data_IF_377912912655
#
_entry.id   IF_377912912655
#
_cell.length_a   1.000
_cell.length_b   1.000
_cell.length_c   1.000
_cell.angle_alpha   90.00
_cell.angle_beta   90.00
_cell.angle_gamma   90.00
#
_symmetry.space_group_name_H-M   'P 1'
#
loop_
_entity.id
_entity.type
_entity.pdbx_description
1 polymer ?
#
# COMPACT_ATOMS: atom_id res chain seq x y z
N UNK A 1 14.26 -11.58 -0.34
CA UNK A 1 13.81 -11.47 -1.84
C UNK A 1 12.73 -10.77 -1.55
N UNK A 2 11.47 -11.03 -1.79
CA UNK A 2 10.59 -10.13 -2.02
C UNK A 2 10.05 -9.52 -1.01
N UNK A 3 10.59 -9.17 0.16
CA UNK A 3 10.64 -8.26 1.02
C UNK A 3 11.29 -6.80 0.87
N UNK A 4 12.59 -7.52 0.51
CA UNK A 4 13.66 -6.77 0.15
C UNK A 4 13.39 -5.75 -1.30
N UNK A 5 13.06 -6.39 -1.88
CA UNK A 5 12.02 -5.63 -3.29
C UNK A 5 11.08 -4.82 -3.05
N UNK A 6 10.56 -4.80 -2.37
CA UNK A 6 9.32 -4.14 -2.07
C UNK A 6 10.38 -2.89 -1.14
N UNK A 7 10.65 -3.19 0.10
CA UNK A 7 11.73 -2.12 0.76
C UNK A 7 12.10 -1.05 -0.06
N UNK A 8 12.92 -1.47 -1.11
CA UNK A 8 13.91 -0.63 -1.71
C UNK A 8 12.71 0.10 -2.90
N UNK A 9 11.90 -0.68 -3.08
CA UNK A 9 11.18 0.53 -3.92
C UNK A 9 10.12 1.82 -3.13
N UNK A 10 9.82 1.26 -2.37
CA UNK A 10 9.27 2.13 -1.08
C UNK A 10 10.29 3.07 -0.45
N UNK A 11 11.69 2.66 -0.27
CA UNK A 11 12.43 3.68 0.30
C UNK A 11 12.39 4.79 -0.78
N UNK A 12 12.52 3.91 -2.79
CA UNK A 12 12.70 5.18 -3.43
C UNK A 12 11.54 5.88 -3.64
N UNK A 13 10.70 5.43 -3.70
CA UNK A 13 9.08 6.44 -3.62
C UNK A 13 8.85 7.27 -2.60
N UNK A 14 9.71 7.22 -1.27
CA UNK A 14 9.60 7.82 -0.62
C UNK A 14 10.50 9.39 -0.35
N UNK A 15 11.71 8.82 -1.22
CA UNK A 15 12.71 9.61 -1.49
C UNK A 15 12.20 10.63 -2.04
N UNK A 16 10.99 10.48 -3.62
CA UNK A 16 10.93 10.99 -4.53
C UNK A 16 9.25 12.04 -3.60
N UNK A 17 9.04 11.35 -2.38
CA UNK A 17 7.63 12.59 -2.33
C UNK A 17 6.89 11.77 -2.72
N UNK A 18 6.47 10.53 -3.03
CA UNK A 18 5.06 10.13 -3.81
C UNK A 18 4.56 9.04 -2.72
N UNK A 19 5.06 9.12 -1.56
CA UNK A 19 4.02 7.90 -0.73
C UNK A 19 3.62 8.42 0.66
N UNK A 20 2.45 8.43 1.72
CA UNK A 20 1.47 9.03 2.27
C UNK A 20 1.34 7.60 3.29
N UNK A 21 1.69 8.22 4.50
CA UNK A 21 1.62 7.22 5.38
C UNK A 21 1.08 7.70 6.79
N UNK A 22 0.53 6.50 7.22
CA UNK A 22 -0.58 7.15 8.59
C UNK A 22 -1.77 7.41 8.34
N UNK A 23 -2.85 6.66 8.75
CA UNK A 23 -4.36 6.49 8.37
C UNK A 23 -4.90 8.01 8.26
N UNK A 24 -4.85 8.72 8.57
CA UNK A 24 -5.01 10.13 8.47
C UNK A 24 -4.75 10.33 7.20
N UNK A 25 -3.56 10.54 6.56
CA UNK A 25 -3.15 11.14 5.38
C UNK A 25 -3.36 10.29 4.41
N UNK A 26 -3.27 9.02 4.57
CA UNK A 26 -3.68 7.85 3.50
C UNK A 26 -5.31 8.13 3.27
N UNK A 27 -6.30 8.17 4.10
CA UNK A 27 -8.10 8.32 3.95
C UNK A 27 -7.65 9.51 3.26
N UNK A 28 -7.26 10.60 3.52
CA UNK A 28 -7.09 11.83 3.08
C UNK A 28 -6.52 11.51 1.42
N UNK A 29 -5.23 10.65 1.07
CA UNK A 29 -5.17 10.71 -0.38
C UNK A 29 -5.87 9.99 -0.76
N UNK A 30 -6.49 8.53 -0.28
CA UNK A 30 -7.48 8.04 -0.92
C UNK A 30 -9.08 8.76 -1.59
N UNK A 31 -9.41 9.10 -0.63
CA UNK A 31 -10.57 10.06 -0.69
C UNK A 31 -10.30 11.32 -2.14
N UNK A 32 -9.15 11.71 -2.23
CA UNK A 32 -8.55 12.89 -3.20
C UNK A 32 -7.88 11.59 -4.43
N UNK A 33 -8.16 10.70 -4.32
CA UNK A 33 -7.81 9.72 -5.78
C UNK A 33 -6.64 9.85 -6.57
N UNK A 34 -5.75 9.84 -5.13
CA UNK A 34 -4.15 9.86 -5.69
C UNK A 34 -3.66 8.84 -5.66
N UNK A 35 -4.27 7.47 -4.59
CA UNK A 35 -3.46 6.15 -4.12
C UNK A 35 -3.76 5.76 -5.55
N UNK A 36 -2.68 4.68 -5.88
CA UNK A 36 -2.21 3.87 -6.74
C UNK A 36 -2.39 2.53 -6.69
N UNK A 37 -1.73 2.60 -5.22
CA UNK A 37 -1.37 1.45 -4.60
C UNK A 37 -1.38 1.71 -3.05
N UNK A 38 -1.43 0.75 -2.13
CA UNK A 38 -1.32 0.71 -0.61
C UNK A 38 -0.95 -0.85 -0.07
N UNK A 39 0.43 -0.72 0.71
CA UNK A 39 0.72 -1.87 1.51
C UNK A 39 0.31 -1.46 3.14
N UNK A 40 -0.10 -2.65 3.32
CA UNK A 40 -0.51 -2.67 4.67
C UNK A 40 0.25 -3.91 5.56
N UNK A 41 0.75 -3.60 6.33
CA UNK A 41 1.58 -4.35 7.42
C UNK A 41 0.80 -5.87 7.95
N UNK A 42 1.40 -6.73 7.64
CA UNK A 42 0.86 -7.89 8.18
C UNK A 42 1.04 -7.95 9.86
N UNK A 43 1.30 -7.33 10.51
CA UNK A 43 1.17 -7.44 11.82
C UNK A 43 0.25 -5.81 12.38
N UNK A 44 -0.42 -5.32 11.27
CA UNK A 44 -1.63 -4.59 11.60
C UNK A 44 -2.96 -4.88 12.49
N UNK A 45 -3.58 -4.37 12.79
CA UNK A 45 -4.68 -4.71 14.01
C UNK A 45 -5.52 -5.20 12.74
N UNK A 46 -6.62 -6.18 13.11
CA UNK A 46 -7.54 -6.56 11.87
C UNK A 46 -8.55 -5.28 11.19
N UNK A 47 -8.93 -4.65 12.78
CA UNK A 47 -9.67 -3.73 12.48
C UNK A 47 -9.20 -2.30 11.61
N UNK A 48 -7.79 -2.16 11.52
CA UNK A 48 -7.20 -1.58 10.60
C UNK A 48 -7.19 -1.69 9.11
N UNK A 49 -6.50 -3.47 9.24
CA UNK A 49 -6.30 -4.04 8.02
C UNK A 49 -7.97 -4.16 7.01
N UNK A 50 -8.69 -4.31 7.91
CA UNK A 50 -10.50 -3.99 7.54
C UNK A 50 -10.53 -3.04 6.64
N UNK A 51 -10.17 -1.92 7.65
CA UNK A 51 -10.88 -0.68 7.04
C UNK A 51 -10.13 -0.36 5.52
N UNK A 52 -8.48 -0.31 6.19
CA UNK A 52 -7.54 0.17 4.19
C UNK A 52 -8.42 -0.67 3.57
N UNK A 53 -8.70 -2.33 3.56
CA UNK A 53 -9.53 -2.97 2.38
C UNK A 53 -10.39 -2.50 2.12
N UNK A 54 -11.11 -2.06 2.65
CA UNK A 54 -12.55 -1.46 2.63
C UNK A 54 -12.86 -0.14 1.35
N UNK A 55 -11.70 0.66 1.87
CA UNK A 55 -11.52 1.97 1.56
C UNK A 55 -11.23 1.59 0.17
N UNK A 56 -9.90 0.92 0.03
CA UNK A 56 -9.21 0.68 -1.42
C UNK A 56 -9.90 0.17 -2.31
N UNK A 57 -11.07 -1.28 -1.88
CA UNK A 57 -11.89 -1.54 -2.71
C UNK A 57 -12.58 -0.50 -3.42
N UNK A 58 -13.19 0.48 -2.75
CA UNK A 58 -14.29 0.88 -2.92
C UNK A 58 -13.41 1.97 -4.05
N UNK A 59 -12.01 2.41 -4.48
CA UNK A 59 -11.81 3.23 -5.23
C UNK A 59 -10.64 1.99 -5.97
N UNK A 60 -11.17 1.01 -6.52
CA UNK A 60 -10.31 0.10 -7.06
C UNK A 60 -9.20 0.29 -7.24
N UNK A 61 -7.96 0.35 -5.96
CA UNK A 61 -7.10 -0.06 -5.88
C UNK A 61 -5.95 -0.90 -5.23
N UNK A 62 -5.38 -1.24 -5.86
CA UNK A 62 -4.84 -2.63 -5.15
C UNK A 62 -4.51 -2.73 -3.97
N UNK A 63 -3.89 -3.92 -3.29
CA UNK A 63 -3.91 -3.52 -1.35
C UNK A 63 -3.14 -4.81 -1.51
N UNK A 64 -1.03 -4.46 -0.75
CA UNK A 64 -0.37 -5.72 -0.92
C UNK A 64 -0.72 -5.65 0.78
N UNK A 65 -0.74 -6.90 1.39
CA UNK A 65 -0.25 -7.07 2.82
C UNK A 65 0.90 -7.81 3.01
N UNK A 66 1.94 -6.98 2.91
CA UNK A 66 3.35 -7.31 2.98
C UNK A 66 3.95 -6.49 4.46
N UNK A 67 5.62 -6.88 4.46
CA UNK A 67 6.07 -6.40 5.24
C UNK A 67 5.19 -6.52 6.79
N UNK A 68 6.28 -6.01 8.15
CA UNK A 68 5.71 -5.72 9.36
C UNK A 68 5.80 -3.97 9.53
N UNK A 69 5.19 -3.91 10.37
CA UNK A 69 4.95 -1.87 10.85
C UNK A 69 6.50 -1.68 10.56
N UNK A 70 7.32 -2.70 11.61
CA UNK A 70 8.27 -1.93 11.90
C UNK A 70 9.41 -2.14 10.66
N UNK A 71 9.33 -2.70 9.26
CA UNK A 71 10.02 -2.86 7.97
C UNK A 71 9.28 -1.62 7.51
N UNK A 72 8.02 -1.43 7.36
CA UNK A 72 7.17 -0.22 6.62
C UNK A 72 7.50 1.22 7.19
N UNK A 73 7.85 1.11 8.61
CA UNK A 73 8.41 2.26 9.01
C UNK A 73 9.98 2.50 9.14
N UNK A 74 10.54 1.71 8.61
CA UNK A 74 12.19 2.06 7.99
C UNK A 74 12.07 2.75 7.01
N UNK A 75 11.30 1.90 5.97
CA UNK A 75 11.48 1.98 4.54
C UNK A 75 11.11 3.88 4.50
N UNK A 76 9.80 4.41 5.32
CA UNK A 76 9.49 5.60 5.66
C UNK A 76 10.07 6.51 6.12
N UNK A 77 11.32 5.91 7.01
CA UNK A 77 12.10 7.29 7.52
C UNK A 77 11.47 7.25 8.76
N UNK A 78 10.29 6.50 9.53
CA UNK A 78 9.79 6.78 10.64
C UNK A 78 9.71 5.23 11.75
N UNK A 79 9.32 5.09 12.78
CA UNK A 79 9.45 4.48 14.05
C UNK A 79 9.10 3.34 13.35
N UNK A 80 7.26 3.13 13.19
CA UNK A 80 6.76 2.66 12.59
C UNK A 80 5.02 2.76 11.51
N UNK A 81 4.93 1.86 10.86
CA UNK A 81 3.80 2.49 9.72
C UNK A 81 2.48 0.95 9.54
N UNK A 82 1.77 1.48 9.96
CA UNK A 82 0.51 0.31 10.06
C UNK A 82 0.13 -0.10 8.16
N UNK A 83 0.70 1.39 7.59
CA UNK A 83 0.19 1.10 6.18
C UNK A 83 1.07 2.17 5.63
N UNK A 84 1.11 2.30 3.90
CA UNK A 84 1.93 3.19 3.53
C UNK A 84 1.40 3.10 1.94
N UNK A 85 0.59 4.18 1.41
CA UNK A 85 0.30 4.79 -0.15
C UNK A 85 1.14 5.06 -1.20
N UNK A 86 0.80 4.12 -1.92
CA UNK A 86 2.20 4.97 -3.17
C UNK A 86 1.04 5.78 -4.26
N UNK A 87 1.89 7.35 -4.29
CA UNK A 87 0.70 7.90 -5.05
C UNK A 87 1.37 7.77 -6.08
N UNK A 88 2.14 7.53 -6.88
CA UNK A 88 2.72 7.34 -8.37
C UNK A 88 2.43 6.05 -9.32
N UNK A 89 1.91 6.48 -9.98
CA UNK A 89 1.46 5.23 -10.85
C UNK A 89 2.83 4.42 -11.88
N UNK A 90 4.20 5.16 -11.59
CA UNK A 90 5.76 4.44 -12.31
C UNK A 90 5.60 3.46 -10.85
N UNK A 91 5.49 3.70 -9.86
CA UNK A 91 5.96 2.75 -8.54
C UNK A 91 4.82 2.01 -8.58
N UNK A 92 3.86 2.06 -8.31
CA UNK A 92 2.87 1.53 -8.46
C UNK A 92 2.72 -0.14 -9.25
N UNK A 93 2.83 0.48 -10.37
CA UNK A 93 2.83 -0.52 -11.87
C UNK A 93 4.76 -1.57 -11.35
N UNK A 94 5.99 -0.68 -10.70
CA UNK A 94 6.93 -1.30 -10.46
C UNK A 94 6.54 -2.69 -9.34
N UNK A 95 5.74 -2.47 -8.46
CA UNK A 95 5.51 -2.74 -7.65
C UNK A 95 4.35 -4.17 -8.04
N UNK A 96 3.18 -4.04 -9.16
CA UNK A 96 2.55 -4.58 -9.53
C UNK A 96 3.21 -5.74 -9.91
N UNK A 97 4.12 -5.70 -11.01
CA UNK A 97 5.26 -5.99 -11.30
C UNK A 97 5.99 -7.97 -10.50
N UNK A 98 6.09 -6.94 -9.49
CA UNK A 98 7.01 -8.11 -8.64
C UNK A 98 5.43 -8.59 -7.05
N UNK A 99 4.78 -8.29 -7.59
CA UNK A 99 3.71 -9.08 -6.18
C UNK A 99 2.45 -9.03 -7.25
N UNK A 100 1.52 -9.79 -6.57
CA UNK A 100 0.26 -10.19 -7.27
C UNK A 100 -0.63 -9.68 -5.41
N UNK A 101 -1.41 -8.53 -5.54
CA UNK A 101 -2.34 -8.07 -4.59
C UNK A 101 -2.94 -9.10 -4.08
N UNK A 102 -3.32 -8.66 -2.54
CA UNK A 102 -4.25 -9.39 -1.80
C UNK A 102 -5.42 -9.92 -1.81
N UNK A 103 -5.67 -11.08 -1.87
CA UNK A 103 -6.66 -12.04 -2.34
C UNK A 103 -7.81 -11.16 -1.28
N UNK A 104 -8.92 -10.50 -2.09
CA UNK A 104 -10.00 -10.18 -1.62
C UNK A 104 -9.77 -8.82 -1.67
N UNK A 105 -8.85 -8.19 -1.98
CA UNK A 105 -9.09 -6.76 -2.43
C UNK A 105 -9.42 -6.17 -3.96
N UNK A 106 -9.03 -7.04 -4.61
CA UNK A 106 -9.27 -6.74 -5.82
C UNK A 106 -10.83 -6.95 -6.53
N UNK A 107 -11.00 -7.25 -5.59
CA UNK A 107 -11.98 -7.31 -6.31
C UNK A 107 -11.76 -7.02 -7.40
N UNK A 108 -11.57 -6.72 -7.39
CA UNK A 108 -11.32 -6.21 -8.03
C UNK A 108 -10.99 -6.32 -9.30
N UNK A 109 -11.17 -7.06 -9.52
CA UNK A 109 -10.32 -6.98 -9.67
C UNK A 109 -10.86 -7.55 -10.87
N UNK A 110 -11.39 -7.58 -10.38
CA UNK A 110 -11.90 -7.21 -10.99
C UNK A 110 -11.64 -7.47 -11.76
N UNK A 111 -12.01 -7.47 -11.52
CA UNK A 111 -11.75 -7.48 -12.31
C UNK A 111 -12.15 -7.70 -12.84
N UNK A 112 -12.13 -7.76 -13.10
CA UNK A 112 -12.43 -7.96 -12.87
C UNK A 112 -12.36 -8.48 -14.11
N UNK A 113 -12.46 -8.60 -14.16
CA UNK A 113 -12.43 -8.55 -14.74
C UNK A 113 -13.07 -9.09 -15.35
N UNK A 114 -12.84 -9.20 -15.08
CA UNK A 114 -12.66 -9.53 -15.33
C UNK A 114 -13.34 -10.10 -15.83
#
# INVERSE_FOLDING_TARGET
MEAKKIEGLLGMAQRAGKTASGEFAIQKAIASGKVRALIVAEDASGRFKETMMKEAAAKGIPVYMRLTKDALGQCLGKEYRAAAAILDEGFAKALEKKLQPTAGCVARISEVGQ
#
